data_IF_433746105561
#
_entry.id   IF_433746105561
#
_cell.length_a   1.000
_cell.length_b   1.000
_cell.length_c   1.000
_cell.angle_alpha   90.00
_cell.angle_beta   90.00
_cell.angle_gamma   90.00
#
_symmetry.space_group_name_H-M   'P 1'
#
loop_
_entity.id
_entity.type
_entity.pdbx_description
1 polymer ?
#
# COMPACT_ATOMS: atom_id res chain seq x y z
N UNK A 1 108.68 59.29 -16.44
CA UNK A 1 107.99 60.14 -15.12
C UNK A 1 106.42 60.24 -15.98
N UNK A 2 105.30 59.92 -15.15
CA UNK A 2 103.92 59.67 -15.81
C UNK A 2 103.26 59.06 -15.02
N UNK A 3 103.11 59.12 -13.53
CA UNK A 3 101.70 58.94 -12.95
C UNK A 3 100.43 58.43 -13.31
N UNK A 4 99.39 57.39 -12.90
CA UNK A 4 98.03 57.42 -13.39
C UNK A 4 97.83 56.39 -12.40
N UNK A 5 97.20 57.05 -11.10
CA UNK A 5 96.63 55.50 -10.24
C UNK A 5 95.44 55.91 -11.02
N UNK A 6 94.23 54.81 -10.97
CA UNK A 6 92.40 54.44 -10.51
C UNK A 6 91.99 53.10 -10.90
N UNK A 7 92.45 52.93 -9.25
CA UNK A 7 91.14 52.35 -8.79
C UNK A 7 90.08 51.31 -9.22
N UNK A 8 90.23 50.04 -8.61
CA UNK A 8 88.64 48.69 -8.93
C UNK A 8 87.47 49.45 -8.54
N UNK A 9 86.57 49.15 -9.45
CA UNK A 9 84.99 49.40 -9.52
C UNK A 9 84.16 48.39 -8.90
N UNK A 10 83.73 47.92 -7.76
CA UNK A 10 82.95 46.82 -7.48
C UNK A 10 81.94 46.96 -8.32
N UNK A 11 81.72 46.00 -8.92
CA UNK A 11 80.26 46.40 -9.78
C UNK A 11 78.81 45.37 -9.37
N UNK A 12 78.15 46.04 -8.88
CA UNK A 12 77.03 45.55 -8.10
C UNK A 12 76.26 44.19 -8.84
N UNK A 13 75.83 43.15 -8.19
CA UNK A 13 74.85 42.08 -8.78
C UNK A 13 73.05 43.10 -9.11
N UNK A 14 72.96 43.20 -9.92
CA UNK A 14 71.42 43.68 -10.51
C UNK A 14 70.57 42.33 -9.76
N UNK A 15 69.58 42.72 -9.06
CA UNK A 15 68.92 41.50 -8.40
C UNK A 15 67.71 42.10 -9.60
N UNK A 16 67.73 41.10 -10.56
CA UNK A 16 66.17 41.03 -11.86
C UNK A 16 65.10 40.13 -10.99
N UNK A 17 64.17 40.96 -10.56
CA UNK A 17 62.93 40.55 -9.66
C UNK A 17 62.05 40.16 -10.76
N UNK A 18 61.39 39.26 -10.27
CA UNK A 18 60.48 38.29 -11.29
C UNK A 18 59.23 38.46 -10.48
N UNK A 19 58.66 39.00 -11.13
CA UNK A 19 57.16 39.66 -10.79
C UNK A 19 56.52 38.59 -10.99
N UNK A 20 56.05 37.57 -9.79
CA UNK A 20 55.30 36.59 -9.68
C UNK A 20 53.91 37.85 -10.14
N UNK A 21 53.04 37.11 -11.37
CA UNK A 21 52.00 37.23 -11.68
C UNK A 21 50.56 37.15 -10.27
N UNK A 22 50.10 38.33 -9.61
CA UNK A 22 49.24 37.99 -8.58
C UNK A 22 48.20 36.79 -8.59
N UNK A 23 48.23 35.93 -7.83
CA UNK A 23 46.82 35.42 -7.36
C UNK A 23 45.66 36.01 -7.32
N UNK A 24 44.90 35.79 -8.38
CA UNK A 24 43.47 36.44 -8.13
C UNK A 24 42.39 35.92 -6.73
N UNK A 25 42.55 37.33 -5.84
CA UNK A 25 42.06 37.41 -4.51
C UNK A 25 40.48 37.16 -4.74
N UNK A 26 40.28 35.73 -4.00
CA UNK A 26 38.52 35.19 -4.79
C UNK A 26 37.87 36.42 -3.51
N UNK A 27 36.92 37.25 -4.10
CA UNK A 27 36.21 38.44 -3.16
C UNK A 27 35.62 37.16 -2.43
N UNK A 28 35.06 38.06 -1.23
CA UNK A 28 33.85 37.51 -0.14
C UNK A 28 32.58 37.65 -0.56
N UNK A 29 32.12 37.99 -1.75
CA UNK A 29 31.09 37.92 -2.10
C UNK A 29 30.92 36.95 -3.08
N UNK A 30 31.77 36.16 -3.52
CA UNK A 30 31.90 35.08 -4.52
C UNK A 30 32.18 33.79 -3.52
N UNK A 31 32.42 33.87 -2.42
CA UNK A 31 32.32 32.86 -1.30
C UNK A 31 31.29 32.84 -0.97
N UNK A 32 30.77 33.86 -0.85
CA UNK A 32 29.06 33.81 -0.36
C UNK A 32 28.14 33.18 -1.34
N UNK A 33 28.17 33.57 -2.39
CA UNK A 33 27.47 32.88 -3.60
C UNK A 33 27.53 31.38 -4.34
N UNK A 34 29.11 30.99 -3.59
CA UNK A 34 29.10 29.55 -3.58
C UNK A 34 28.68 28.76 -2.86
N UNK A 35 28.71 28.99 -1.81
CA UNK A 35 27.87 28.79 -0.39
C UNK A 35 26.09 28.52 -0.63
N UNK A 36 25.69 29.98 -0.90
CA UNK A 36 24.35 29.87 -1.66
C UNK A 36 23.59 28.85 -2.43
N UNK A 37 24.65 28.74 -3.54
CA UNK A 37 24.65 27.73 -4.39
C UNK A 37 24.45 26.48 -3.97
N UNK A 38 25.69 25.74 -3.56
CA UNK A 38 25.23 24.45 -2.81
C UNK A 38 24.45 25.00 -1.80
N UNK A 39 24.54 25.16 -0.95
CA UNK A 39 22.93 25.14 -0.06
C UNK A 39 21.43 24.94 -1.10
N UNK A 40 21.25 25.26 -1.39
CA UNK A 40 20.17 25.51 -2.75
C UNK A 40 19.67 24.10 -3.62
N UNK A 41 21.18 23.71 -4.39
CA UNK A 41 21.76 22.38 -5.00
C UNK A 41 21.37 21.56 -3.46
N UNK A 42 21.67 21.02 -2.45
CA UNK A 42 21.23 20.63 -1.48
C UNK A 42 19.75 20.62 -1.21
N UNK A 43 19.21 21.83 -0.78
CA UNK A 43 18.14 21.94 -0.49
C UNK A 43 17.17 20.84 -1.89
N UNK A 44 17.26 21.69 -2.96
CA UNK A 44 16.91 20.30 -4.14
C UNK A 44 16.98 19.17 -3.99
N UNK A 45 18.25 19.04 -3.82
CA UNK A 45 18.49 17.15 -3.58
C UNK A 45 17.50 16.68 -2.68
N UNK A 46 17.57 16.85 -1.60
CA UNK A 46 16.56 16.84 -0.01
C UNK A 46 15.47 16.76 -0.86
N UNK A 47 14.77 17.67 -1.21
CA UNK A 47 13.38 17.39 -1.79
C UNK A 47 13.31 16.13 -2.95
N UNK A 48 14.12 16.48 -3.81
CA UNK A 48 13.94 15.35 -5.04
C UNK A 48 13.79 13.85 -3.60
N UNK A 49 14.83 13.42 -2.85
CA UNK A 49 14.83 12.21 -2.15
C UNK A 49 13.59 12.11 -1.68
N UNK A 50 13.19 13.36 -1.04
CA UNK A 50 12.09 12.88 -0.55
C UNK A 50 10.50 12.53 -1.32
N UNK A 51 10.95 13.25 -2.42
CA UNK A 51 9.63 12.99 -3.71
C UNK A 51 9.70 11.38 -4.08
N UNK A 52 10.96 11.08 -3.79
CA UNK A 52 11.07 9.37 -4.45
C UNK A 52 10.63 8.65 -3.12
N UNK A 53 11.00 9.24 -1.57
CA UNK A 53 10.84 8.04 -0.59
C UNK A 53 9.23 8.22 -0.37
N UNK A 54 8.68 9.42 -0.53
CA UNK A 54 7.25 9.59 0.13
C UNK A 54 5.90 8.58 -0.52
N UNK A 55 6.65 8.33 -1.68
CA UNK A 55 5.50 6.75 -2.24
C UNK A 55 5.44 5.75 -1.58
N UNK A 56 6.71 5.25 -1.04
CA UNK A 56 7.17 3.96 -0.32
C UNK A 56 6.56 4.29 1.15
N UNK A 57 7.35 5.18 1.64
CA UNK A 57 6.89 5.59 3.15
C UNK A 57 5.24 5.84 3.13
N UNK A 58 4.43 6.23 1.84
CA UNK A 58 2.78 5.85 2.39
C UNK A 58 2.85 4.74 1.98
N UNK A 59 3.21 3.39 1.14
CA UNK A 59 2.94 2.34 0.99
C UNK A 59 3.17 1.47 2.25
N UNK A 60 4.10 1.75 3.18
CA UNK A 60 4.36 0.68 3.76
C UNK A 60 3.83 1.29 5.00
N UNK A 61 3.44 2.38 5.67
CA UNK A 61 2.16 2.64 6.14
C UNK A 61 0.86 2.59 6.09
N UNK A 62 0.90 1.54 4.64
CA UNK A 62 -0.37 1.18 4.47
C UNK A 62 -0.68 -0.22 4.83
N UNK A 63 0.66 -0.71 4.63
CA UNK A 63 1.16 -2.00 4.48
C UNK A 63 1.25 -2.77 6.58
N UNK A 64 1.55 -1.40 7.38
CA UNK A 64 1.73 -1.77 8.49
C UNK A 64 0.26 -1.53 9.44
N UNK A 65 -0.46 -0.62 8.69
CA UNK A 65 -2.38 -0.69 8.83
C UNK A 65 -2.82 -2.09 8.71
N UNK A 66 -2.74 -2.50 7.37
CA UNK A 66 -3.19 -3.90 7.16
C UNK A 66 -2.75 -4.90 8.24
N UNK A 67 -1.16 -4.90 8.42
CA UNK A 67 -0.93 -6.23 9.58
C UNK A 67 -1.51 -5.63 10.69
N UNK A 68 -1.77 -4.87 11.43
CA UNK A 68 -2.28 -4.39 12.46
C UNK A 68 -3.57 -4.84 12.60
N UNK A 69 -4.52 -4.98 11.51
CA UNK A 69 -6.26 -4.86 11.49
C UNK A 69 -6.09 -6.67 11.60
N UNK A 70 -4.88 -7.54 10.75
CA UNK A 70 -4.36 -8.55 11.13
C UNK A 70 -4.32 -9.51 12.05
N UNK A 71 -3.76 -8.76 12.86
CA UNK A 71 -2.98 -8.75 14.38
C UNK A 71 -3.51 -8.81 15.66
N UNK A 72 -4.31 -7.34 15.68
CA UNK A 72 -5.36 -7.24 16.29
C UNK A 72 -6.60 -8.06 16.22
N UNK A 73 -6.93 -8.74 15.19
CA UNK A 73 -8.03 -9.35 14.45
C UNK A 73 -8.11 -11.38 15.27
N UNK A 74 -6.32 -11.31 14.78
CA UNK A 74 -5.96 -12.65 15.27
C UNK A 74 -5.96 -12.70 16.84
N UNK A 75 -5.63 -11.41 17.67
CA UNK A 75 -5.64 -11.83 19.10
C UNK A 75 -6.36 -11.34 19.88
N UNK A 76 -7.51 -10.62 19.31
CA UNK A 76 -8.72 -10.33 19.80
C UNK A 76 -9.44 -11.30 20.89
N UNK A 77 -9.49 -11.29 22.25
CA UNK A 77 -10.42 -12.79 22.87
C UNK A 77 -11.36 -12.60 22.50
N UNK A 78 -12.20 -13.51 22.41
CA UNK A 78 -13.03 -14.31 21.92
C UNK A 78 -14.43 -13.73 22.70
N UNK A 79 -14.06 -13.38 24.09
CA UNK A 79 -15.37 -13.24 25.15
C UNK A 79 -15.25 -11.49 24.94
N UNK A 80 -14.73 -10.82 24.11
CA UNK A 80 -15.09 -9.41 24.37
C UNK A 80 -16.03 -8.74 23.72
N UNK A 81 -17.42 -9.50 23.29
CA UNK A 81 -18.81 -9.22 22.90
C UNK A 81 -19.58 -8.65 24.20
N UNK A 82 -19.21 -7.85 25.18
CA UNK A 82 -20.27 -6.80 25.57
C UNK A 82 -20.08 -4.87 25.54
N UNK A 83 -20.74 -5.22 24.02
CA UNK A 83 -20.96 -3.29 23.95
C UNK A 83 -23.00 -3.53 24.42
N UNK A 84 -22.65 -2.04 25.15
CA UNK A 84 -24.24 -2.47 26.11
C UNK A 84 -25.45 -2.26 25.13
N UNK A 85 -26.09 -2.96 25.14
CA UNK A 85 -27.55 -3.08 24.56
C UNK A 85 -28.97 -3.40 25.31
N UNK A 86 -29.14 -2.36 26.81
CA UNK A 86 -29.97 -2.23 27.45
C UNK A 86 -31.29 -1.99 26.04
N UNK A 87 -32.31 -3.51 25.58
CA UNK A 87 -33.78 -3.48 25.78
C UNK A 87 -34.01 -4.98 24.67
N UNK A 88 -34.45 -5.63 26.12
CA UNK A 88 -34.93 -7.35 25.85
C UNK A 88 -36.01 -6.73 24.89
N UNK A 89 -36.51 -7.47 23.88
CA UNK A 89 -37.10 -8.25 23.48
C UNK A 89 -37.41 -9.40 22.84
N UNK A 90 -37.75 -10.79 23.16
CA UNK A 90 -37.64 -12.14 22.80
C UNK A 90 -37.48 -12.16 21.19
N UNK A 91 -36.78 -12.60 20.61
CA UNK A 91 -36.66 -13.22 19.56
C UNK A 91 -35.58 -13.96 18.61
N UNK A 92 -35.57 -15.05 18.35
CA UNK A 92 -34.58 -16.24 17.74
C UNK A 92 -34.07 -15.44 17.15
N UNK A 93 -33.42 -14.51 16.77
CA UNK A 93 -32.18 -14.47 15.77
C UNK A 93 -31.03 -15.09 15.85
N UNK A 94 -30.45 -15.68 14.85
CA UNK A 94 -29.60 -16.17 14.85
C UNK A 94 -27.96 -14.96 14.75
N UNK A 95 -27.39 -15.15 16.34
CA UNK A 95 -26.26 -14.88 16.57
C UNK A 95 -25.98 -14.04 15.30
N UNK A 96 -25.85 -12.75 15.61
CA UNK A 96 -25.31 -11.24 14.94
C UNK A 96 -24.18 -11.31 15.17
N UNK A 97 -23.07 -11.89 13.84
CA UNK A 97 -21.81 -12.13 13.57
C UNK A 97 -21.09 -10.60 13.70
N UNK A 98 -21.23 -10.03 14.84
CA UNK A 98 -20.69 -8.83 15.29
C UNK A 98 -18.96 -8.36 14.81
N UNK A 99 -19.24 -7.14 13.84
CA UNK A 99 -17.66 -6.63 13.56
C UNK A 99 -16.84 -5.79 14.45
N UNK A 100 -15.86 -6.23 14.55
CA UNK A 100 -15.02 -5.55 14.98
C UNK A 100 -13.96 -4.28 14.95
N UNK A 101 -14.33 -3.28 15.77
CA UNK A 101 -14.02 -1.48 15.31
C UNK A 101 -12.45 -1.50 15.85
N UNK A 102 -11.65 -2.04 14.44
CA UNK A 102 -9.85 -1.26 14.67
C UNK A 102 -9.90 -0.10 14.13
N UNK A 103 -9.33 0.71 14.59
CA UNK A 103 -8.63 2.06 13.77
C UNK A 103 -9.99 2.41 13.15
N UNK A 104 -11.12 2.65 13.81
CA UNK A 104 -12.30 3.23 13.18
C UNK A 104 -13.03 2.54 11.82
N UNK A 105 -12.59 1.15 11.85
CA UNK A 105 -12.97 0.46 10.59
C UNK A 105 -13.34 -0.45 11.47
N UNK A 106 -14.50 -1.38 10.62
CA UNK A 106 -15.47 -2.69 10.88
C UNK A 106 -14.85 -3.84 10.15
N UNK A 107 -14.17 -4.25 10.57
CA UNK A 107 -13.39 -5.72 10.10
C UNK A 107 -13.87 -6.99 10.70
N UNK A 108 -14.53 -7.84 9.72
CA UNK A 108 -15.43 -8.75 9.44
C UNK A 108 -14.44 -9.84 9.63
N UNK A 109 -13.47 -10.14 9.69
CA UNK A 109 -12.10 -11.38 9.44
C UNK A 109 -11.11 -11.32 8.47
N UNK A 110 -10.79 -12.51 8.03
CA UNK A 110 -9.91 -12.55 6.96
C UNK A 110 -10.20 -13.18 6.09
N UNK A 111 -9.38 -12.65 4.39
CA UNK A 111 -9.50 -13.42 3.39
C UNK A 111 -8.16 -14.22 3.28
N UNK A 112 -8.26 -15.46 2.84
CA UNK A 112 -6.99 -16.23 2.60
C UNK A 112 -7.14 -16.87 1.10
N UNK A 113 -5.46 -17.26 0.37
CA UNK A 113 -5.71 -17.76 -1.03
C UNK A 113 -4.85 -17.79 -1.15
N UNK A 114 -4.29 -19.68 -0.22
CA UNK A 114 -2.75 -20.04 -0.94
C UNK A 114 -2.06 -20.28 -2.26
N UNK A 115 -3.53 -20.31 -3.26
CA UNK A 115 -2.49 -20.20 -4.64
C UNK A 115 -1.71 -19.03 -5.00
N UNK A 116 -2.55 -17.77 -4.66
CA UNK A 116 -1.45 -16.77 -4.32
C UNK A 116 -0.74 -15.77 -3.91
N UNK A 117 -0.78 -16.81 -2.37
CA UNK A 117 0.04 -15.88 -1.31
C UNK A 117 -0.72 -14.69 -0.73
N UNK A 118 -2.27 -14.82 -0.57
CA UNK A 118 -2.95 -13.70 -0.41
C UNK A 118 -3.46 -13.70 1.06
N UNK A 119 -3.25 -13.04 1.98
CA UNK A 119 -4.07 -12.94 3.04
C UNK A 119 -4.44 -11.39 3.98
N UNK A 120 -5.85 -11.00 3.83
CA UNK A 120 -6.30 -9.70 3.83
C UNK A 120 -7.54 -9.69 4.74
N UNK A 121 -7.39 -8.24 5.41
CA UNK A 121 -8.71 -7.95 6.43
C UNK A 121 -9.86 -8.08 5.20
N UNK A 122 -11.22 -8.37 6.11
CA UNK A 122 -12.09 -8.58 5.66
C UNK A 122 -13.04 -7.08 6.18
N UNK A 123 -13.13 -6.06 5.51
CA UNK A 123 -14.18 -4.76 6.00
C UNK A 123 -15.09 -4.06 5.50
N UNK A 124 -15.57 -3.73 6.50
CA UNK A 124 -17.22 -3.17 5.93
C UNK A 124 -16.38 -2.17 4.57
N UNK A 125 -17.61 -2.12 3.34
CA UNK A 125 -17.62 -1.23 2.47
C UNK A 125 -16.34 -1.41 1.74
N UNK A 126 -16.67 -0.57 0.56
CA UNK A 126 -16.11 -1.14 -0.62
C UNK A 126 -15.61 0.64 -1.00
N UNK A 127 -14.43 1.09 0.34
CA UNK A 127 -14.87 2.85 0.17
C UNK A 127 -13.48 2.94 -0.27
N UNK A 128 -12.68 4.12 -0.60
CA UNK A 128 -10.81 4.11 -0.79
C UNK A 128 -10.53 4.11 0.96
N UNK A 129 -10.86 4.03 1.84
CA UNK A 129 -10.86 3.69 3.23
C UNK A 129 -10.28 2.60 3.21
N UNK A 130 -11.41 1.59 2.95
CA UNK A 130 -11.11 -0.14 2.82
C UNK A 130 -10.49 -0.70 2.19
N UNK A 131 -10.43 -0.26 1.13
CA UNK A 131 -10.03 -0.94 -0.22
C UNK A 131 -8.10 -0.94 -0.03
N UNK A 132 -7.78 0.38 0.84
CA UNK A 132 -6.29 0.99 0.66
C UNK A 132 -5.82 -0.25 2.18
N UNK A 133 -6.25 -0.88 2.53
CA UNK A 133 -5.94 -1.46 4.10
C UNK A 133 -6.39 -3.38 3.64
N UNK A 134 -7.52 -3.33 2.85
CA UNK A 134 -7.61 -5.14 2.73
C UNK A 134 -8.82 -5.02 1.47
N UNK A 135 -9.62 -6.09 1.77
CA UNK A 135 -10.63 -5.99 0.72
C UNK A 135 -12.32 -5.60 1.54
N UNK A 136 -12.74 -4.91 1.00
CA UNK A 136 -13.91 -3.93 1.61
C UNK A 136 -15.22 -5.53 0.83
N UNK A 137 -16.16 -5.04 1.90
CA UNK A 137 -17.60 -6.30 1.84
C UNK A 137 -18.58 -4.95 1.00
N UNK A 138 -18.71 -5.60 0.17
CA UNK A 138 -19.46 -4.16 -1.37
C UNK A 138 -20.84 -4.68 -0.47
N UNK A 139 -21.58 -5.46 -0.55
CA UNK A 139 -23.59 -5.66 0.23
C UNK A 139 -23.35 -5.61 1.45
N UNK A 140 -23.43 -4.46 2.25
CA UNK A 140 -23.92 -4.37 3.43
C UNK A 140 -24.93 -5.10 4.45
N UNK A 141 -24.33 -5.86 5.71
CA UNK A 141 -25.52 -7.20 6.58
C UNK A 141 -24.96 -8.38 6.02
N UNK A 142 -24.72 -8.75 4.71
CA UNK A 142 -24.30 -10.11 3.96
C UNK A 142 -23.45 -10.93 4.99
N UNK A 143 -23.13 -12.47 4.89
CA UNK A 143 -22.19 -12.22 5.79
C UNK A 143 -21.70 -14.00 5.02
N UNK A 144 -20.50 -14.20 5.55
CA UNK A 144 -20.18 -15.56 4.51
C UNK A 144 -20.38 -17.00 4.90
N UNK A 145 -21.06 -17.82 4.38
CA UNK A 145 -21.45 -19.28 4.03
C UNK A 145 -23.32 -18.64 4.12
N UNK A 146 -23.68 -17.70 4.10
CA UNK A 146 -25.24 -17.72 3.85
C UNK A 146 -25.21 -17.97 2.19
N UNK A 147 -27.00 -18.65 2.27
CA UNK A 147 -27.60 -18.70 0.92
C UNK A 147 -27.35 -17.71 0.64
N UNK A 148 -27.15 -17.39 -0.44
CA UNK A 148 -26.86 -15.79 -1.57
C UNK A 148 -25.47 -15.65 -2.06
N UNK A 149 -25.44 -14.65 -2.04
CA UNK A 149 -24.03 -14.19 -2.75
C UNK A 149 -22.91 -13.35 -1.62
N UNK A 150 -22.26 -13.59 -1.54
CA UNK A 150 -21.03 -12.84 -0.46
C UNK A 150 -19.87 -12.28 -1.63
N UNK A 151 -19.82 -10.94 -1.46
CA UNK A 151 -18.87 -10.03 -2.24
C UNK A 151 -18.30 -9.21 -1.81
N UNK A 152 -16.36 -9.50 -2.17
CA UNK A 152 -15.49 -8.98 -1.86
C UNK A 152 -15.35 -8.12 -2.87
N UNK A 153 -14.56 -6.99 -2.85
CA UNK A 153 -13.79 -6.90 -3.85
C UNK A 153 -12.58 -5.66 -3.12
N UNK A 154 -11.65 -6.03 -3.86
CA UNK A 154 -9.79 -5.79 -3.31
C UNK A 154 -9.37 -4.74 -5.26
N UNK A 155 -8.39 -4.07 -4.86
CA UNK A 155 -7.71 -3.38 -5.44
C UNK A 155 -7.00 -4.02 -6.48
N UNK A 156 -6.39 -3.59 -7.30
CA UNK A 156 -5.52 -4.42 -8.21
C UNK A 156 -4.68 -3.41 -8.68
N UNK A 157 -3.47 -3.67 -7.90
CA UNK A 157 -1.85 -3.04 -7.97
C UNK A 157 -1.08 -3.81 -8.52
N UNK A 158 0.44 -2.98 -8.56
CA UNK A 158 1.34 -3.92 -9.16
C UNK A 158 1.95 -4.71 -7.98
N UNK A 159 1.58 -4.64 -6.85
CA UNK A 159 2.77 -4.82 -5.79
C UNK A 159 2.02 -6.55 -5.65
N UNK A 160 3.34 -7.12 -5.30
CA UNK A 160 3.27 -8.80 -5.45
C UNK A 160 2.94 -9.03 -4.01
N UNK A 161 1.59 -10.16 -4.40
CA UNK A 161 1.23 -10.86 -2.77
C UNK A 161 0.48 -10.26 -2.54
N UNK A 162 -0.45 -9.10 -2.96
CA UNK A 162 -1.18 -8.14 -2.05
C UNK A 162 -3.00 -7.85 -3.26
N UNK A 163 -3.79 -7.62 -2.56
CA UNK A 163 -4.43 -7.56 -2.88
C UNK A 163 -5.61 -8.54 -4.15
N UNK A 164 -5.74 -8.33 -4.73
CA UNK A 164 -6.53 -9.21 -5.80
C UNK A 164 -5.70 -8.72 -6.89
N UNK A 165 -4.21 -8.61 -6.95
CA UNK A 165 -3.36 -8.44 -7.82
C UNK A 165 -3.04 -9.63 -8.82
N UNK A 166 -3.04 -10.86 -8.24
CA UNK A 166 -3.38 -12.10 -8.98
C UNK A 166 -4.05 -13.16 -9.02
N UNK A 167 -5.46 -12.08 -8.68
CA UNK A 167 -6.62 -13.10 -8.93
C UNK A 167 -6.53 -13.90 -10.21
N UNK A 168 -6.55 -12.87 -11.09
CA UNK A 168 -6.84 -14.10 -12.50
C UNK A 168 -5.84 -15.35 -12.56
N UNK A 169 -4.94 -15.62 -11.87
CA UNK A 169 -4.13 -16.78 -11.95
C UNK A 169 -5.04 -18.17 -10.91
N UNK A 170 -6.49 -17.33 -10.28
CA UNK A 170 -7.42 -18.26 -10.10
C UNK A 170 -7.78 -19.51 -11.21
N UNK A 171 -8.23 -20.29 -10.98
CA UNK A 171 -8.62 -21.57 -11.89
C UNK A 171 -9.42 -22.79 -11.01
N UNK A 172 -10.47 -22.83 -12.01
CA UNK A 172 -12.19 -23.59 -11.16
C UNK A 172 -11.01 -24.82 -10.87
N UNK A 173 -11.76 -25.27 -9.36
CA UNK A 173 -10.82 -26.12 -8.20
C UNK A 173 -10.07 -25.30 -7.32
N UNK A 174 -9.88 -24.17 -7.18
CA UNK A 174 -8.92 -23.63 -6.23
C UNK A 174 -9.42 -23.22 -5.11
N UNK A 175 -9.56 -22.89 -3.90
CA UNK A 175 -10.07 -22.80 -2.87
C UNK A 175 -9.68 -21.50 -2.28
N UNK A 176 -10.24 -20.94 -1.88
CA UNK A 176 -10.48 -19.72 -1.11
C UNK A 176 -11.28 -19.66 0.17
N UNK A 177 -10.59 -19.18 1.54
CA UNK A 177 -10.90 -19.45 2.97
C UNK A 177 -11.08 -17.76 3.36
N UNK A 178 -12.73 -17.59 4.01
CA UNK A 178 -12.87 -16.49 4.57
C UNK A 178 -12.92 -16.90 6.34
N UNK A 179 -11.99 -16.24 6.87
CA UNK A 179 -12.07 -16.38 8.16
C UNK A 179 -12.55 -15.76 9.22
N UNK A 180 -13.98 -16.00 9.62
CA UNK A 180 -14.32 -15.11 11.13
C UNK A 180 -14.42 -15.46 12.01
N UNK A 181 -15.00 -14.27 12.93
CA UNK A 181 -14.23 -14.60 14.76
C UNK A 181 -15.46 -16.09 15.09
N UNK A 182 -16.14 -17.00 14.07
CA UNK A 182 -16.65 -18.02 14.88
C UNK A 182 -16.19 -19.39 14.34
N UNK A 183 -16.07 -18.85 12.76
CA UNK A 183 -15.58 -20.14 11.73
C UNK A 183 -14.98 -19.53 10.74
N UNK A 184 -14.48 -21.26 9.65
CA UNK A 184 -13.43 -20.68 8.55
C UNK A 184 -14.43 -21.20 7.48
N UNK A 185 -14.86 -20.69 6.20
CA UNK A 185 -15.42 -20.84 5.46
C UNK A 185 -14.63 -21.17 4.25
N UNK A 186 -14.71 -22.31 3.59
CA UNK A 186 -14.03 -22.69 2.52
C UNK A 186 -14.85 -22.31 1.24
N UNK A 187 -14.35 -21.78 0.25
CA UNK A 187 -15.48 -21.66 -0.90
C UNK A 187 -14.30 -22.39 -2.43
N UNK A 188 -14.95 -22.81 -3.31
CA UNK A 188 -14.13 -23.64 -4.50
C UNK A 188 -14.71 -22.46 -5.44
N UNK A 189 -13.75 -22.25 -5.95
CA UNK A 189 -13.71 -21.22 -7.80
C UNK A 189 -14.58 -21.97 -8.10
N UNK A 190 -15.30 -21.63 -9.18
CA UNK A 190 -16.02 -21.81 -10.82
C UNK A 190 -16.09 -21.53 -11.71
N UNK A 191 -15.68 -20.44 -11.81
CA UNK A 191 -15.55 -19.44 -12.56
C UNK A 191 -14.63 -18.32 -13.04
N UNK A 192 -14.52 -17.73 -13.96
CA UNK A 192 -13.97 -16.66 -14.00
C UNK A 192 -14.21 -15.46 -15.11
N UNK A 193 -14.86 -14.23 -15.46
CA UNK A 193 -15.30 -13.64 -16.22
C UNK A 193 -15.04 -12.37 -16.23
N UNK A 194 -14.95 -11.42 -17.45
CA UNK A 194 -14.63 -9.77 -17.62
C UNK A 194 -16.34 -9.23 -17.84
N UNK A 195 -16.19 -8.43 -17.14
CA UNK A 195 -17.58 -7.65 -17.06
C UNK A 195 -16.95 -6.01 -17.14
N UNK A 196 -18.33 -5.06 -17.77
CA UNK A 196 -18.06 -3.88 -17.50
C UNK A 196 -18.15 -3.82 -16.16
N UNK A 197 -17.70 -2.00 -15.64
CA UNK A 197 -18.33 -1.51 -14.35
C UNK A 197 -19.33 -1.33 -13.90
N UNK A 198 -20.10 -1.35 -15.40
CA UNK A 198 -21.81 -0.98 -15.07
C UNK A 198 -22.62 -1.99 -14.55
N UNK A 199 -22.09 -3.40 -14.75
CA UNK A 199 -22.54 -4.58 -14.98
C UNK A 199 -22.87 -5.20 -13.46
N UNK A 200 -23.73 -4.25 -13.02
CA UNK A 200 -24.25 -4.61 -11.45
C UNK A 200 -25.12 -6.52 -11.20
N UNK A 201 -25.23 -7.13 -12.06
CA UNK A 201 -25.30 -8.71 -12.12
C UNK A 201 -24.94 -9.20 -11.39
N UNK A 202 -23.67 -9.26 -11.28
CA UNK A 202 -22.18 -10.05 -10.72
C UNK A 202 -22.43 -9.91 -8.86
N UNK A 203 -23.17 -8.67 -8.67
CA UNK A 203 -24.03 -8.41 -7.08
C UNK A 203 -25.00 -9.52 -6.51
N UNK A 204 -25.94 -9.63 -7.88
CA UNK A 204 -27.37 -10.68 -8.06
C UNK A 204 -27.19 -11.76 -6.87
N UNK A 205 -28.08 -12.00 -6.03
CA UNK A 205 -28.28 -13.08 -4.84
C UNK A 205 -28.47 -14.23 -5.88
N UNK A 206 -27.88 -15.48 -5.54
CA UNK A 206 -27.77 -16.67 -5.89
C UNK A 206 -29.40 -17.30 -4.44
N UNK A 207 -30.33 -18.15 -5.13
CA UNK A 207 -31.61 -18.54 -3.98
C UNK A 207 -31.08 -19.92 -3.59
N UNK A 208 -30.46 -20.62 -3.90
CA UNK A 208 -29.68 -21.99 -3.50
C UNK A 208 -28.24 -22.33 -3.26
N UNK A 209 -27.23 -21.49 -3.63
CA UNK A 209 -26.04 -21.87 -3.47
C UNK A 209 -25.84 -20.72 -2.70
N UNK A 210 -24.45 -21.10 -1.97
CA UNK A 210 -23.68 -20.21 -1.10
C UNK A 210 -22.80 -19.75 -1.90
N UNK A 211 -22.45 -18.62 -2.30
CA UNK A 211 -21.56 -17.97 -3.66
C UNK A 211 -20.87 -16.91 -3.02
N UNK A 212 -19.50 -17.06 -3.04
CA UNK A 212 -18.48 -16.33 -3.04
C UNK A 212 -18.41 -15.13 -4.40
N UNK A 213 -18.02 -13.81 -4.36
CA UNK A 213 -17.96 -13.13 -5.97
C UNK A 213 -16.80 -11.98 -5.35
N UNK A 214 -15.48 -12.48 -5.90
CA UNK A 214 -14.32 -11.64 -5.87
C UNK A 214 -14.53 -10.85 -7.23
N UNK A 215 -14.37 -9.35 -6.38
CA UNK A 215 -14.09 -8.55 -7.70
C UNK A 215 -12.94 -7.65 -7.69
N UNK A 216 -12.03 -7.71 -8.89
CA UNK A 216 -11.03 -6.33 -9.12
C UNK A 216 -11.07 -5.50 -10.36
N UNK A 217 -10.44 -4.68 -10.68
CA UNK A 217 -10.00 -3.90 -11.69
C UNK A 217 -9.49 -4.58 -12.57
N UNK A 218 -9.51 -4.69 -13.91
CA UNK A 218 -8.86 -5.07 -15.51
C UNK A 218 -9.01 -4.52 -16.34
N UNK A 219 -8.16 -4.18 -17.31
CA UNK A 219 -6.61 -4.65 -17.05
C UNK A 219 -6.20 -3.54 -15.64
N UNK A 220 -4.89 -3.87 -15.28
CA UNK A 220 -4.23 -3.51 -14.35
C UNK A 220 -3.89 -1.99 -14.13
N UNK A 221 -3.80 -1.63 -15.83
CA UNK A 221 -3.23 -0.27 -16.13
C UNK A 221 -4.06 0.59 -16.20
N UNK A 222 -5.59 0.05 -16.91
CA UNK A 222 -6.68 0.85 -17.58
C UNK A 222 -7.73 0.86 -16.62
N UNK A 223 -7.78 0.08 -15.94
CA UNK A 223 -8.91 -0.77 -15.04
C UNK A 223 -10.46 -0.66 -15.79
N UNK A 224 -10.44 -0.82 -17.09
CA UNK A 224 -11.54 -0.59 -18.14
C UNK A 224 -12.68 -1.18 -17.66
N UNK A 225 -12.89 -2.57 -17.12
CA UNK A 225 -13.32 -3.57 -16.36
C UNK A 225 -13.21 -3.64 -15.38
N UNK A 226 -13.52 -5.16 -15.17
CA UNK A 226 -14.02 -5.68 -13.55
C UNK A 226 -13.34 -7.29 -13.84
N UNK A 227 -12.43 -7.52 -13.03
CA UNK A 227 -12.33 -9.29 -13.20
C UNK A 227 -13.07 -9.88 -12.16
N UNK A 228 -13.87 -10.97 -13.03
CA UNK A 228 -14.81 -11.40 -11.78
C UNK A 228 -14.41 -12.70 -11.11
N UNK A 229 -14.48 -13.99 -9.92
CA UNK A 229 -14.23 -14.60 -10.30
C UNK A 229 -15.09 -15.37 -8.82
N UNK A 230 -16.24 -16.38 -9.17
CA UNK A 230 -17.04 -16.87 -8.57
C UNK A 230 -16.43 -18.21 -8.10
N UNK A 231 -16.77 -18.16 -6.79
CA UNK A 231 -17.12 -19.62 -5.85
C UNK A 231 -18.04 -19.94 -5.37
N UNK A 232 -18.14 -21.77 -4.88
CA UNK A 232 -19.09 -21.85 -4.47
C UNK A 232 -18.59 -22.26 -2.99
N UNK A 233 -19.11 -22.56 -1.81
CA UNK A 233 -19.09 -23.40 -0.89
C UNK A 233 -19.56 -24.72 -0.99
N UNK A 234 -18.52 -25.79 -0.65
CA UNK A 234 -19.68 -26.97 -1.07
C UNK A 234 -20.17 -27.48 0.55
N UNK A 235 -21.89 -27.89 0.25
CA UNK A 235 -22.56 -28.28 1.02
C UNK A 235 -21.70 -29.61 1.98
N UNK A 236 -21.40 -28.96 3.66
CA UNK A 236 -21.06 -30.13 4.41
C UNK A 236 -21.87 -31.38 4.18
N UNK A 237 -21.51 -32.99 3.98
CA UNK A 237 -21.88 -33.96 3.88
C UNK A 237 -22.46 -33.82 4.93
#
# INVERSE_FOLDING_TARGET
MGHGKYIAACGTIEARTYRVKGVPLITKKNQIMSRLLGVTALLFLLAGLALILYPKWNQYNEQQRELRLLTEWDNLPQDSIQVTSKTQTDSITPKKREPKSIDGLLVYGAISIDKIDLREPMVEGATPASLKVGSGIVVPGRVPGEIGNFVLASHRSLTFGRHFNRLDELKKGDKVQLETSDQTYTYTVQSKSVVTPEDLSVLDQNPTDRELTLITCDPIDTATHRLIVKAVMEKTP
#
